data_IF_906772348884
#
_entry.id   IF_906772348884
#
_cell.length_a   1.000
_cell.length_b   1.000
_cell.length_c   1.000
_cell.angle_alpha   90.00
_cell.angle_beta   90.00
_cell.angle_gamma   90.00
#
_symmetry.space_group_name_H-M   'P 1'
#
loop_
_entity.id
_entity.type
_entity.pdbx_description
1 polymer ?
#
# COMPACT_ATOMS: atom_id res chain seq x y z
N UNK A 1 -19.62 7.56 14.89
CA UNK A 1 -19.71 6.06 14.67
C UNK A 1 -19.52 6.19 13.50
N UNK A 2 -17.64 6.22 12.74
CA UNK A 2 -17.66 6.36 11.53
C UNK A 2 -17.19 4.94 11.15
N UNK A 3 -18.49 3.93 11.00
CA UNK A 3 -17.78 2.98 10.02
C UNK A 3 -17.25 3.65 8.72
N UNK A 4 -15.77 2.72 9.14
CA UNK A 4 -14.50 2.54 8.04
C UNK A 4 -14.98 2.73 6.41
N UNK A 5 -14.85 3.40 6.06
CA UNK A 5 -15.54 3.80 4.48
C UNK A 5 -14.91 3.00 3.79
N UNK A 6 -13.60 2.63 4.02
CA UNK A 6 -12.90 2.00 3.13
C UNK A 6 -13.63 0.54 2.58
N UNK A 7 -14.63 -0.48 3.17
CA UNK A 7 -14.91 -0.94 3.26
C UNK A 7 -15.98 -1.42 1.99
N UNK A 8 -17.03 -0.53 2.39
CA UNK A 8 -17.78 -0.28 1.30
C UNK A 8 -18.09 0.62 0.29
N UNK A 9 -16.84 0.93 -0.21
CA UNK A 9 -16.53 1.62 -1.55
C UNK A 9 -15.64 0.57 -2.22
N UNK A 10 -14.76 -0.30 -1.37
CA UNK A 10 -13.98 -1.44 -2.26
C UNK A 10 -15.29 -2.46 -2.89
N UNK A 11 -16.37 -2.56 -1.73
CA UNK A 11 -17.42 -3.18 -2.50
C UNK A 11 -18.16 -2.78 -3.65
N UNK A 12 -18.19 -1.10 -4.22
CA UNK A 12 -18.47 -0.80 -5.55
C UNK A 12 -17.71 -1.19 -6.32
N UNK A 13 -16.40 -1.44 -6.37
CA UNK A 13 -15.80 -2.00 -7.79
C UNK A 13 -16.01 -3.57 -8.29
N UNK A 14 -16.04 -3.33 -9.35
CA UNK A 14 -16.75 -4.43 -10.13
C UNK A 14 -14.94 -5.62 -9.87
N UNK A 15 -15.06 -6.85 -9.78
CA UNK A 15 -14.29 -7.48 -9.76
C UNK A 15 -13.77 -7.43 -11.37
N UNK A 16 -12.71 -7.78 -11.18
CA UNK A 16 -11.54 -7.80 -12.44
C UNK A 16 -11.33 -9.30 -13.04
N UNK A 17 -12.45 -9.80 -13.85
CA UNK A 17 -12.55 -10.99 -14.10
C UNK A 17 -12.10 -11.44 -15.61
N UNK A 18 -11.86 -10.24 -16.51
CA UNK A 18 -11.91 -10.30 -17.62
C UNK A 18 -10.97 -9.11 -18.40
N UNK A 19 -10.26 -9.54 -19.20
CA UNK A 19 -9.33 -8.07 -20.05
C UNK A 19 -10.93 -7.56 -20.53
N UNK A 20 -12.08 -8.15 -21.08
CA UNK A 20 -13.18 -7.19 -21.21
C UNK A 20 -13.38 -5.86 -20.18
N UNK A 21 -13.62 -6.09 -19.20
CA UNK A 21 -13.64 -5.61 -18.00
C UNK A 21 -12.50 -4.42 -17.23
N UNK A 22 -11.43 -4.78 -17.64
CA UNK A 22 -10.18 -4.42 -16.89
C UNK A 22 -10.15 -2.39 -17.50
N UNK A 23 -10.37 -1.99 -18.35
CA UNK A 23 -9.97 -0.72 -18.18
C UNK A 23 -11.38 0.32 -17.52
N UNK A 24 -12.31 -0.87 -17.25
CA UNK A 24 -13.49 -0.25 -15.99
C UNK A 24 -12.59 0.00 -14.52
N UNK A 25 -12.41 -1.67 -14.52
CA UNK A 25 -11.87 -2.05 -13.33
C UNK A 25 -10.44 -1.13 -12.81
N UNK A 26 -9.49 -0.66 -13.99
CA UNK A 26 -8.54 0.36 -13.50
C UNK A 26 -8.66 1.37 -13.51
N UNK A 27 -9.68 2.37 -14.21
CA UNK A 27 -10.19 3.75 -13.98
C UNK A 27 -10.82 3.55 -12.20
N UNK A 28 -11.68 2.64 -11.69
CA UNK A 28 -12.22 3.46 -10.73
C UNK A 28 -10.96 2.55 -9.51
N UNK A 29 -10.00 2.04 -9.52
CA UNK A 29 -9.27 1.43 -8.92
C UNK A 29 -7.94 2.67 -8.92
N UNK A 30 -7.79 3.39 -10.22
CA UNK A 30 -7.18 4.42 -9.86
C UNK A 30 -7.91 5.93 -9.08
N UNK A 31 -8.91 5.78 -9.35
CA UNK A 31 -9.98 7.10 -8.53
C UNK A 31 -9.70 6.49 -6.68
N UNK A 32 -9.90 5.37 -6.84
CA UNK A 32 -10.02 4.78 -5.17
C UNK A 32 -8.35 5.34 -4.35
N UNK A 33 -7.09 4.84 -5.61
CA UNK A 33 -6.20 4.86 -4.94
C UNK A 33 -5.64 6.83 -4.55
N UNK A 34 -6.18 7.27 -5.63
CA UNK A 34 -5.98 8.99 -6.00
C UNK A 34 -6.79 9.50 -4.23
N UNK A 35 -8.06 9.03 -4.04
CA UNK A 35 -8.72 9.17 -2.78
C UNK A 35 -7.63 9.00 -1.73
N UNK A 36 -7.50 7.74 -2.00
CA UNK A 36 -6.87 6.88 -0.03
C UNK A 36 -5.42 7.09 -0.01
N UNK A 37 -4.96 8.03 -0.80
CA UNK A 37 -3.82 8.93 -1.04
C UNK A 37 -2.46 7.22 -0.79
N UNK A 38 -2.76 6.54 -1.66
CA UNK A 38 -2.10 5.28 -2.10
C UNK A 38 -1.45 5.44 -3.81
N UNK A 39 -2.25 6.33 -4.27
CA UNK A 39 -1.29 6.40 -5.56
C UNK A 39 -0.13 6.60 -5.46
N UNK A 40 0.59 7.33 -4.67
CA UNK A 40 1.80 7.76 -4.69
C UNK A 40 2.81 6.51 -4.61
N UNK A 41 2.29 5.19 -3.89
CA UNK A 41 2.78 3.86 -3.84
C UNK A 41 2.82 2.94 -5.20
N UNK A 42 1.48 3.34 -5.68
CA UNK A 42 1.14 1.94 -6.85
C UNK A 42 1.30 2.89 -7.71
N UNK A 43 1.98 3.84 -8.38
CA UNK A 43 2.77 4.38 -9.63
C UNK A 43 3.87 4.54 -9.44
N UNK A 44 4.62 3.57 -8.66
CA UNK A 44 5.96 3.66 -8.29
C UNK A 44 6.82 4.41 -7.77
N UNK A 45 6.01 6.04 -7.64
CA UNK A 45 6.72 7.37 -7.37
C UNK A 45 7.00 7.29 -5.89
N UNK A 46 6.69 6.35 -5.00
CA UNK A 46 7.45 5.63 -3.38
C UNK A 46 7.51 3.86 -3.44
N UNK A 47 7.92 3.51 -5.00
CA UNK A 47 7.70 2.42 -5.08
C UNK A 47 9.08 1.44 -3.74
N UNK A 48 9.96 2.30 -3.73
CA UNK A 48 10.06 1.20 -1.89
C UNK A 48 10.07 1.83 -1.09
N UNK A 49 9.92 0.95 0.10
CA UNK A 49 10.23 1.31 1.32
C UNK A 49 11.41 2.22 1.86
N UNK A 50 10.87 3.75 2.84
CA UNK A 50 11.74 4.74 3.02
C UNK A 50 12.87 2.97 4.27
N UNK A 51 14.11 3.66 4.06
CA UNK A 51 15.10 2.77 4.98
C UNK A 51 14.52 2.79 6.49
N UNK A 52 14.11 0.76 6.73
CA UNK A 52 14.03 0.54 8.30
C UNK A 52 15.00 0.66 8.99
N UNK A 53 15.44 2.03 9.50
CA UNK A 53 16.26 2.10 10.88
C UNK A 53 15.61 1.53 12.45
N UNK A 54 16.53 0.50 12.68
CA UNK A 54 16.86 -0.08 13.65
C UNK A 54 17.36 0.50 14.98
N UNK A 55 16.99 1.30 15.42
CA UNK A 55 17.92 0.90 16.78
C UNK A 55 18.29 -0.08 17.50
N UNK A 56 19.34 0.00 17.88
CA UNK A 56 20.33 -0.76 19.05
C UNK A 56 19.65 0.06 20.17
N UNK A 57 19.31 -0.72 21.57
CA UNK A 57 18.81 -0.62 22.37
C UNK A 57 20.09 0.23 23.24
N UNK A 58 21.36 0.03 23.18
CA UNK A 58 22.35 0.49 23.94
C UNK A 58 22.60 2.04 23.55
N UNK A 59 22.46 2.22 21.90
CA UNK A 59 22.33 4.04 21.52
C UNK A 59 21.35 4.17 21.57
N UNK A 60 19.97 3.80 21.99
CA UNK A 60 18.89 4.47 22.38
C UNK A 60 19.03 5.38 23.22
N UNK A 61 19.67 4.84 24.67
CA UNK A 61 19.89 5.53 25.82
C UNK A 61 21.32 6.32 25.52
N UNK A 62 22.00 6.74 25.15
CA UNK A 62 23.03 7.39 24.70
C UNK A 62 22.63 8.66 23.65
N UNK A 63 21.25 8.45 22.81
CA UNK A 63 20.99 9.07 22.07
C UNK A 63 20.64 11.06 22.01
N UNK A 64 21.16 11.30 21.50
CA UNK A 64 20.86 13.01 21.80
C UNK A 64 19.04 13.24 21.12
N UNK A 65 18.50 14.12 22.37
CA UNK A 65 17.05 14.07 22.02
C UNK A 65 16.64 14.28 20.42
N UNK A 66 17.68 15.13 19.36
CA UNK A 66 17.51 15.72 17.98
C UNK A 66 17.34 14.56 17.30
N UNK A 67 18.86 13.58 17.62
CA UNK A 67 18.97 12.26 16.53
C UNK A 67 17.83 11.28 17.19
N UNK A 68 17.22 11.08 18.40
CA UNK A 68 15.84 10.53 18.64
C UNK A 68 14.69 10.93 18.08
N UNK A 69 13.96 12.69 18.07
CA UNK A 69 13.48 12.95 17.07
C UNK A 69 13.41 12.84 15.34
N UNK A 70 14.20 12.86 14.98
CA UNK A 70 15.10 12.29 13.74
C UNK A 70 14.60 10.71 13.54
N UNK A 71 15.30 10.10 14.72
CA UNK A 71 14.78 8.59 14.00
C UNK A 71 13.02 8.35 14.30
N UNK A 72 12.52 8.74 15.45
CA UNK A 72 10.80 8.74 15.62
C UNK A 72 10.44 9.42 13.77
N UNK A 73 10.33 10.06 13.62
CA UNK A 73 9.79 10.83 12.28
C UNK A 73 10.18 9.91 10.95
N UNK A 74 11.99 9.21 11.07
CA UNK A 74 11.74 8.31 10.48
C UNK A 74 10.82 7.00 10.08
N UNK A 75 10.85 6.15 11.40
CA UNK A 75 10.15 5.17 12.19
C UNK A 75 8.45 5.31 11.46
N UNK A 76 8.26 6.77 11.93
CA UNK A 76 6.58 7.46 11.61
C UNK A 76 6.36 7.15 10.03
N UNK A 77 7.47 7.59 9.32
CA UNK A 77 7.50 7.64 7.48
C UNK A 77 7.09 5.77 7.18
N UNK A 78 7.93 5.08 7.95
CA UNK A 78 8.07 3.61 7.23
C UNK A 78 7.00 3.21 7.97
N UNK A 79 6.30 3.14 8.78
CA UNK A 79 5.11 2.39 9.45
C UNK A 79 3.83 2.81 8.50
N UNK A 80 3.75 4.62 8.19
CA UNK A 80 2.77 5.03 7.34
C UNK A 80 2.70 4.71 6.04
N UNK A 81 4.32 4.21 5.18
CA UNK A 81 4.53 4.17 4.16
C UNK A 81 3.78 2.48 3.77
N UNK A 82 4.07 1.59 5.38
CA UNK A 82 3.93 0.00 4.94
C UNK A 82 2.55 -0.24 5.46
N UNK A 83 1.94 0.62 6.03
CA UNK A 83 0.58 0.44 6.39
C UNK A 83 -0.32 0.60 5.01
N UNK A 84 0.53 1.78 4.06
CA UNK A 84 -0.32 2.22 2.34
C UNK A 84 -0.50 1.29 1.67
N UNK A 85 1.10 0.71 2.02
CA UNK A 85 1.41 -0.33 0.88
C UNK A 85 0.49 -1.64 0.88
N UNK A 86 0.25 -2.04 2.04
CA UNK A 86 -0.34 -3.08 2.83
C UNK A 86 -2.02 -2.84 2.45
N UNK A 87 -2.55 -1.96 2.54
CA UNK A 87 -3.93 -1.47 1.99
C UNK A 87 -3.93 -1.65 0.95
N UNK A 88 -3.19 -0.57 -0.16
CA UNK A 88 -3.26 -1.14 -1.50
C UNK A 88 -3.39 -2.56 -2.11
N UNK A 89 -1.84 -3.52 -1.41
CA UNK A 89 -2.15 -4.82 -1.93
C UNK A 89 -3.19 -5.18 -1.53
N UNK A 90 -3.89 -4.93 -0.46
CA UNK A 90 -5.46 -5.36 -0.02
C UNK A 90 -6.68 -5.47 -0.87
N UNK A 91 -6.61 -4.08 -1.66
CA UNK A 91 -7.77 -3.44 -2.26
C UNK A 91 -7.59 -4.54 -3.50
N UNK A 92 -6.33 -4.06 -4.13
CA UNK A 92 -6.05 -5.57 -5.19
C UNK A 92 -6.66 -6.28 -5.31
N UNK A 93 -6.13 -7.32 -4.21
CA UNK A 93 -6.37 -8.65 -3.90
C UNK A 93 -8.37 -8.53 -3.40
N UNK A 94 -8.80 -7.94 -3.07
CA UNK A 94 -9.93 -8.13 -3.01
C UNK A 94 -10.93 -7.70 -4.50
N UNK A 95 -10.48 -7.35 -5.62
CA UNK A 95 -10.99 -6.85 -6.66
C UNK A 95 -10.68 -7.65 -7.96
N UNK A 96 -9.86 -8.59 -7.98
CA UNK A 96 -9.27 -8.91 -9.00
C UNK A 96 -9.81 -10.58 -8.78
N UNK A 97 -10.54 -11.56 -9.19
CA UNK A 97 -10.80 -12.91 -9.39
C UNK A 97 -10.02 -13.85 -9.05
N UNK A 98 -10.27 -14.73 -8.12
CA UNK A 98 -8.97 -15.99 -7.69
C UNK A 98 -8.22 -16.53 -8.70
N UNK A 99 -8.86 -16.70 -10.12
CA UNK A 99 -8.21 -17.39 -11.04
C UNK A 99 -6.49 -16.06 -11.88
N UNK A 100 -7.32 -14.89 -11.70
CA UNK A 100 -5.98 -14.21 -11.63
C UNK A 100 -4.96 -14.04 -10.74
N UNK A 101 -5.75 -14.04 -9.23
CA UNK A 101 -4.71 -13.99 -8.35
C UNK A 101 -3.80 -15.56 -8.47
N UNK A 102 -4.36 -16.67 -8.86
CA UNK A 102 -3.25 -17.68 -9.21
C UNK A 102 -2.10 -17.38 -10.53
N UNK A 103 -2.79 -16.60 -11.12
CA UNK A 103 -1.61 -16.08 -12.15
C UNK A 103 -1.03 -14.63 -11.98
N UNK A 104 -1.29 -13.75 -11.06
CA UNK A 104 -0.39 -13.43 -10.55
C UNK A 104 0.70 -13.38 -9.33
N UNK A 105 0.36 -14.60 -8.56
CA UNK A 105 0.86 -15.13 -7.42
C UNK A 105 2.50 -16.44 -8.10
N UNK A 106 2.14 -16.19 -9.62
CA UNK A 106 3.14 -16.71 -10.13
C UNK A 106 4.33 -15.98 -10.78
N UNK A 107 3.67 -14.53 -10.93
CA UNK A 107 4.23 -13.43 -11.04
C UNK A 107 5.50 -13.30 -10.48
N UNK A 108 7.10 -13.07 -10.00
CA UNK A 108 7.78 -13.29 -10.02
C UNK A 108 8.87 -11.21 -9.49
N UNK A 109 7.98 -10.65 -11.14
CA UNK A 109 8.34 -9.27 -11.05
C UNK A 109 7.32 -8.35 -11.45
N UNK A 110 7.32 -7.45 -11.29
CA UNK A 110 6.45 -6.17 -11.25
C UNK A 110 6.31 -5.47 -12.78
N UNK A 111 7.12 -6.55 -13.95
CA UNK A 111 6.66 -6.43 -15.29
C UNK A 111 6.29 -7.71 -15.96
N UNK A 112 6.05 -8.94 -15.01
CA UNK A 112 5.54 -10.46 -15.23
C UNK A 112 3.59 -9.85 -15.13
#
# INVERSE_FOLDING_TARGET
MAESSTGKELGSIPRLISSKNFIQWKTLMEAYFRREDLWRIVSGQLAKPPEQETLDPDKEDAMKEDEFMKYERKLKRYNDWTTKDAKAVYAIKMTVHTDYLRALATCTTSKE
#
